data_IF_892069226569
#
_entry.id   IF_892069226569
#
_cell.length_a   1.000
_cell.length_b   1.000
_cell.length_c   1.000
_cell.angle_alpha   90.00
_cell.angle_beta   90.00
_cell.angle_gamma   90.00
#
_symmetry.space_group_name_H-M   'P 1'
#
loop_
_entity.id
_entity.type
_entity.pdbx_description
1 polymer ?
#
# COMPACT_ATOMS: atom_id res chain seq x y z
N UNK A 1 -11.05 9.71 -8.88
CA UNK A 1 -9.74 9.09 -8.17
C UNK A 1 -9.58 8.43 -6.84
N UNK A 2 -9.24 7.15 -6.54
CA UNK A 2 -9.93 6.54 -5.67
C UNK A 2 -8.83 5.46 -5.36
N UNK A 3 -8.78 5.42 -4.09
CA UNK A 3 -7.29 4.48 -3.33
C UNK A 3 -7.84 3.09 -3.10
N UNK A 4 -7.11 2.01 -3.74
CA UNK A 4 -7.79 0.75 -3.32
C UNK A 4 -6.71 0.43 -2.78
N UNK A 5 -6.47 -0.14 -1.53
CA UNK A 5 -5.36 -0.60 -0.61
C UNK A 5 -5.02 -2.31 -1.71
N UNK A 6 -4.21 -2.87 -1.26
CA UNK A 6 -3.68 -4.29 -2.13
C UNK A 6 -3.26 -5.05 -1.26
N UNK A 7 -3.44 -6.33 -0.72
CA UNK A 7 -2.41 -6.97 -0.05
C UNK A 7 -1.14 -7.19 -0.39
N UNK A 8 0.03 -6.59 0.25
CA UNK A 8 1.35 -6.50 0.03
C UNK A 8 2.07 -7.63 -0.95
N UNK A 9 1.56 -8.86 -0.58
CA UNK A 9 1.99 -10.16 -0.68
C UNK A 9 1.36 -10.95 -1.81
N UNK A 10 -0.19 -10.76 -1.98
CA UNK A 10 -0.67 -10.79 -2.98
C UNK A 10 -2.13 -9.61 -3.47
N UNK A 11 -0.87 -8.97 -4.63
CA UNK A 11 -1.83 -7.69 -5.13
C UNK A 11 -2.78 -7.49 -5.95
N UNK A 12 -3.69 -9.29 -6.05
CA UNK A 12 -4.88 -9.04 -6.56
C UNK A 12 -5.87 -9.18 -5.91
N UNK A 13 -5.30 -9.66 -4.38
CA UNK A 13 -6.56 -9.51 -3.13
C UNK A 13 -6.55 -7.81 -2.48
N UNK A 14 -7.62 -7.55 -2.03
CA UNK A 14 -7.80 -6.74 -1.27
C UNK A 14 -7.08 -6.53 0.23
N UNK A 15 -6.59 -5.56 0.76
CA UNK A 15 -6.24 -5.75 2.29
C UNK A 15 -7.00 -6.25 3.47
N UNK A 16 -7.08 -6.60 4.50
CA UNK A 16 -7.55 -6.56 5.58
C UNK A 16 -7.67 -5.28 6.18
N UNK A 17 -9.28 -5.03 6.42
CA UNK A 17 -8.63 -3.37 7.26
C UNK A 17 -8.32 -3.87 8.27
N UNK A 18 -7.33 -2.63 8.54
CA UNK A 18 -6.53 -2.34 9.59
C UNK A 18 -5.10 -2.87 9.56
N UNK A 19 -5.07 -3.15 8.28
CA UNK A 19 -3.50 -3.82 7.85
C UNK A 19 -2.97 -2.89 7.25
N UNK A 20 -1.21 -2.98 7.16
CA UNK A 20 -0.74 -1.68 6.03
C UNK A 20 -0.70 -2.69 4.83
N UNK A 21 -0.89 -2.32 3.50
CA UNK A 21 -1.35 -2.79 2.63
C UNK A 21 -0.62 -1.61 1.26
N UNK A 22 -0.08 -2.10 0.18
CA UNK A 22 0.70 -1.71 -1.04
C UNK A 22 -0.71 -0.25 -1.43
N UNK A 23 -0.33 0.65 -1.96
CA UNK A 23 -1.30 1.82 -2.12
C UNK A 23 -1.39 1.37 -3.78
N UNK A 24 -3.05 1.27 -4.02
CA UNK A 24 -3.57 0.79 -5.78
C UNK A 24 -4.15 2.35 -5.81
N UNK A 25 -3.75 2.84 -6.53
CA UNK A 25 -4.68 4.06 -6.95
C UNK A 25 -5.51 4.08 -8.43
N UNK A 26 -7.14 4.29 -8.68
CA UNK A 26 -7.21 4.27 -10.09
C UNK A 26 -8.22 5.85 -10.07
N UNK A 27 -7.86 6.13 -11.07
CA UNK A 27 -8.39 7.27 -12.04
C UNK A 27 -9.93 6.60 -12.22
N UNK A 28 -10.76 7.27 -12.07
CA UNK A 28 -12.43 7.35 -12.24
C UNK A 28 -12.81 8.33 -13.32
N UNK A 29 -12.36 8.93 -14.32
CA UNK A 29 -12.28 9.49 -15.68
C UNK A 29 -11.75 9.17 -16.60
N UNK A 30 -10.42 8.36 -16.44
CA UNK A 30 -8.90 7.70 -17.35
C UNK A 30 -9.93 6.22 -17.76
N UNK A 31 -10.72 6.29 -18.53
CA UNK A 31 -11.58 4.99 -19.02
C UNK A 31 -10.52 4.51 -20.40
N UNK A 32 -10.00 5.35 -21.03
CA UNK A 32 -9.03 4.54 -22.49
C UNK A 32 -8.08 4.37 -22.22
N UNK A 33 -7.22 4.49 -21.07
CA UNK A 33 -5.44 4.23 -20.83
C UNK A 33 -5.30 3.68 -19.47
N UNK A 34 -4.67 3.51 -18.92
CA UNK A 34 -4.01 2.88 -17.93
C UNK A 34 -4.92 3.64 -16.77
N UNK A 35 -5.49 3.22 -16.00
CA UNK A 35 -6.68 3.59 -15.27
C UNK A 35 -6.11 3.29 -13.68
N UNK A 36 -5.38 2.11 -13.64
CA UNK A 36 -4.78 1.55 -12.27
C UNK A 36 -3.28 1.35 -12.16
N UNK A 37 -2.88 2.12 -11.16
CA UNK A 37 -1.43 2.28 -11.08
C UNK A 37 -1.49 1.78 -9.51
N UNK A 38 -0.45 0.64 -9.32
CA UNK A 38 0.11 -0.64 -7.99
C UNK A 38 1.22 0.55 -7.27
N UNK A 39 1.11 1.53 -6.94
CA UNK A 39 2.45 2.36 -6.16
C UNK A 39 3.12 1.37 -5.42
N UNK A 40 4.81 1.63 -5.25
CA UNK A 40 5.30 0.66 -3.71
C UNK A 40 5.08 1.64 -2.90
N UNK A 41 4.03 2.72 -2.17
CA UNK A 41 3.83 3.21 -1.50
C UNK A 41 3.33 2.30 -0.46
N UNK A 42 3.49 2.14 0.72
CA UNK A 42 2.88 1.24 2.25
C UNK A 42 1.72 2.24 2.49
N UNK A 43 0.73 2.03 3.24
CA UNK A 43 -0.17 2.75 3.43
C UNK A 43 -1.18 2.24 4.82
N UNK A 44 -1.75 2.42 5.52
CA UNK A 44 -2.60 2.16 6.66
C UNK A 44 -4.06 3.08 5.82
N UNK A 45 -5.14 2.42 6.10
CA UNK A 45 -6.43 3.04 5.88
C UNK A 45 -6.41 3.17 7.32
N UNK A 46 -7.34 4.79 7.17
CA UNK A 46 -8.29 5.50 7.89
C UNK A 46 -9.79 5.47 7.76
N UNK A 47 -10.47 6.11 8.86
CA UNK A 47 -11.29 6.38 8.98
C UNK A 47 -11.89 7.26 7.26
N UNK A 48 -11.17 8.58 7.32
CA UNK A 48 -10.85 9.40 5.72
C UNK A 48 -9.37 9.53 5.63
N UNK A 49 -9.43 8.14 4.90
CA UNK A 49 -8.59 8.36 3.50
C UNK A 49 -7.52 7.20 3.96
N UNK A 50 -6.08 7.64 4.36
CA UNK A 50 -5.16 6.48 4.24
C UNK A 50 -3.64 7.65 4.93
N UNK A 51 -3.25 6.93 5.91
CA UNK A 51 -1.77 7.19 5.92
C UNK A 51 -0.65 6.60 5.19
N UNK A 52 0.21 7.29 4.69
CA UNK A 52 1.55 6.91 4.15
C UNK A 52 2.75 6.77 5.09
N UNK A 53 2.82 5.35 5.53
CA UNK A 53 3.68 4.75 6.37
C UNK A 53 5.34 4.89 5.69
N UNK A 54 5.41 4.72 4.37
CA UNK A 54 6.85 4.72 4.00
C UNK A 54 6.28 3.96 2.44
N UNK A 55 7.51 3.64 1.60
CA UNK A 55 8.00 2.81 0.64
C UNK A 55 7.88 1.36 0.50
N UNK A 56 7.57 0.63 0.47
CA UNK A 56 8.24 -0.79 -0.17
C UNK A 56 9.40 -1.33 -0.15
N UNK A 57 10.48 -1.83 0.57
CA UNK A 57 11.35 -2.05 0.36
C UNK A 57 11.78 -3.58 -0.14
N UNK A 58 12.40 -4.02 -0.74
CA UNK A 58 13.43 -5.47 -0.83
C UNK A 58 13.10 -6.16 0.39
N UNK A 59 13.39 -5.69 1.25
CA UNK A 59 13.35 -6.68 3.04
C UNK A 59 11.95 -6.70 3.42
N UNK A 60 10.74 -6.07 2.94
CA UNK A 60 9.02 -5.73 3.14
C UNK A 60 8.68 -7.62 2.68
N UNK A 61 9.50 -7.25 1.45
CA UNK A 61 8.61 -8.27 0.37
C UNK A 61 9.19 -9.84 1.14
N UNK A 62 9.85 -10.44 1.85
CA UNK A 62 10.62 -11.34 2.46
C UNK A 62 10.14 -11.41 4.04
N UNK A 63 9.17 -10.61 4.28
CA UNK A 63 8.42 -10.41 5.91
C UNK A 63 9.91 -10.26 6.85
N UNK A 64 10.77 -9.31 6.64
CA UNK A 64 11.56 -9.01 7.30
C UNK A 64 11.13 -7.43 7.69
N UNK A 65 10.12 -6.87 8.09
CA UNK A 65 10.43 -5.45 8.89
C UNK A 65 11.56 -5.17 9.99
N UNK A 66 12.62 -4.34 9.41
CA UNK A 66 13.65 -4.23 9.87
C UNK A 66 13.08 -3.68 11.24
N UNK A 67 13.01 -4.07 12.48
CA UNK A 67 12.70 -3.57 13.73
C UNK A 67 14.76 -2.88 14.28
N UNK A 68 14.53 -2.00 14.06
CA UNK A 68 15.84 -1.09 14.39
C UNK A 68 15.57 -0.71 16.11
N UNK A 69 15.95 -1.58 17.17
CA UNK A 69 16.13 -0.48 18.21
C UNK A 69 16.90 0.15 18.72
N UNK A 70 16.85 1.44 18.38
CA UNK A 70 17.64 2.47 18.91
C UNK A 70 17.90 2.74 20.79
N UNK A 71 18.72 1.97 21.20
CA UNK A 71 19.76 2.14 22.00
C UNK A 71 20.41 3.14 22.60
N UNK A 72 20.17 4.36 23.18
CA UNK A 72 20.73 4.82 23.67
C UNK A 72 19.75 6.44 24.16
#
# INVERSE_FOLDING_TARGET
>A
MRVLPKEITDPLSAAVDQRSAQMGVIDLANVDTLSFILTEDIVHKEEKGFQVLGRLDNSDTRGCNLMYLESL
#
